data_IF_904071199771
#
_entry.id   IF_904071199771
#
_cell.length_a   1.000
_cell.length_b   1.000
_cell.length_c   1.000
_cell.angle_alpha   90.00
_cell.angle_beta   90.00
_cell.angle_gamma   90.00
#
_symmetry.space_group_name_H-M   'P 1'
#
loop_
_entity.id
_entity.type
_entity.pdbx_description
1 polymer ?
#
# COMPACT_ATOMS: atom_id res chain seq x y z
N UNK A 1 10.82 9.41 -0.99
CA UNK A 1 10.04 8.90 -2.35
C UNK A 1 8.71 8.11 -2.14
N UNK A 2 9.11 6.93 -1.16
CA UNK A 2 8.32 5.68 -0.56
C UNK A 2 7.16 6.65 0.02
N UNK A 3 6.99 7.24 0.70
CA UNK A 3 5.93 7.69 1.70
C UNK A 3 5.32 8.60 0.86
N UNK A 4 5.55 9.10 -0.03
CA UNK A 4 4.74 9.90 -0.94
C UNK A 4 3.82 9.07 -1.86
N UNK A 5 4.39 7.69 -2.17
CA UNK A 5 3.70 6.67 -3.13
C UNK A 5 2.56 5.87 -2.09
N UNK A 6 3.16 5.76 -0.93
CA UNK A 6 2.17 5.44 0.50
C UNK A 6 1.07 5.87 0.24
N UNK A 7 1.56 7.22 0.35
CA UNK A 7 0.16 8.18 0.74
C UNK A 7 -0.94 8.69 0.01
N UNK A 8 -0.02 8.76 -1.56
CA UNK A 8 -1.29 7.92 -2.62
C UNK A 8 -1.89 7.14 -2.80
N UNK A 9 -1.72 5.98 -2.11
CA UNK A 9 -2.50 5.01 -2.07
C UNK A 9 -3.28 5.25 -1.51
N UNK A 10 -3.26 5.29 -0.12
CA UNK A 10 -3.83 5.86 1.20
C UNK A 10 -4.96 6.83 0.89
N UNK A 11 -5.11 7.93 -0.10
CA UNK A 11 -6.11 8.99 -0.35
C UNK A 11 -6.87 8.27 -1.58
N UNK A 12 -5.98 7.27 -2.53
CA UNK A 12 -7.31 6.60 -3.52
C UNK A 12 -8.49 5.82 -2.92
N UNK A 13 -7.85 5.12 -1.50
CA UNK A 13 -8.33 3.96 -0.94
C UNK A 13 -9.59 4.78 -0.23
N UNK A 14 -9.33 5.93 0.70
CA UNK A 14 -10.11 7.04 1.25
C UNK A 14 -11.24 7.47 0.37
N UNK A 15 -10.82 7.96 -1.01
CA UNK A 15 -11.67 8.69 -1.87
C UNK A 15 -12.40 7.13 -2.50
N UNK A 16 -12.14 6.09 -2.63
CA UNK A 16 -13.10 4.84 -3.23
C UNK A 16 -14.14 4.56 -1.75
N UNK A 17 -14.41 4.75 -0.88
CA UNK A 17 -14.72 3.91 0.30
C UNK A 17 -14.79 4.56 1.37
N UNK A 18 -14.03 5.73 1.88
CA UNK A 18 -14.54 6.58 3.20
C UNK A 18 -13.48 5.64 4.06
N UNK A 19 -12.46 4.61 3.79
CA UNK A 19 -11.30 3.94 5.02
C UNK A 19 -10.69 4.67 4.41
N UNK A 20 -9.95 5.09 6.03
CA UNK A 20 -8.58 5.23 6.16
C UNK A 20 -7.41 4.51 6.70
N UNK A 21 -6.48 4.59 6.08
CA UNK A 21 -5.39 3.34 5.79
C UNK A 21 -4.01 4.23 6.23
N UNK A 22 -3.39 4.03 7.64
CA UNK A 22 -2.17 4.21 8.39
C UNK A 22 -1.21 4.47 7.32
N UNK A 23 0.00 4.93 6.93
CA UNK A 23 0.84 4.91 6.24
C UNK A 23 2.01 5.35 7.39
N UNK A 24 3.30 4.42 7.18
CA UNK A 24 4.21 3.99 7.92
C UNK A 24 5.03 3.30 7.20
N UNK A 25 6.31 2.79 8.13
CA UNK A 25 7.33 1.93 7.82
C UNK A 25 6.81 0.72 8.27
N UNK A 26 6.56 -0.81 8.50
CA UNK A 26 6.70 -1.73 9.21
C UNK A 26 6.78 -1.72 10.47
N UNK A 27 8.03 -1.70 11.16
CA UNK A 27 8.72 -1.71 12.40
C UNK A 27 8.20 0.04 13.02
N UNK A 28 7.42 0.79 12.45
CA UNK A 28 6.67 2.22 12.83
C UNK A 28 5.06 1.62 13.18
N UNK A 29 4.83 1.07 12.39
CA UNK A 29 3.27 0.73 12.55
C UNK A 29 2.91 -0.85 12.80
N UNK A 30 3.48 -1.69 12.76
CA UNK A 30 3.24 -3.13 13.06
C UNK A 30 4.33 -3.91 14.28
N UNK A 31 5.66 -2.79 14.34
CA UNK A 31 6.61 -3.79 15.37
C UNK A 31 7.83 -4.19 14.76
N UNK A 32 9.10 -4.08 15.19
CA UNK A 32 10.10 -4.35 14.60
C UNK A 32 9.94 -6.13 14.19
N UNK A 33 10.47 -6.15 12.61
CA UNK A 33 10.66 -7.61 11.96
C UNK A 33 11.64 -7.63 10.94
N UNK A 34 11.79 -8.66 11.02
CA UNK A 34 13.36 -8.74 9.80
C UNK A 34 12.89 -10.42 8.83
N UNK A 35 13.69 -10.37 7.87
CA UNK A 35 13.36 -10.93 7.13
C UNK A 35 12.05 -10.88 6.26
N UNK A 36 11.50 -10.22 6.17
CA UNK A 36 10.10 -9.92 5.32
C UNK A 36 10.82 -10.03 3.97
N UNK A 37 9.36 -10.35 3.38
CA UNK A 37 9.22 -10.18 1.77
C UNK A 37 9.63 -8.62 1.25
N UNK A 38 9.04 -8.06 2.05
CA UNK A 38 9.73 -6.11 1.90
C UNK A 38 11.03 -6.07 2.17
N UNK A 39 11.80 -6.45 3.37
CA UNK A 39 13.12 -6.01 3.41
C UNK A 39 14.12 -6.83 1.91
N UNK A 40 13.55 -7.95 1.44
CA UNK A 40 14.66 -8.88 0.39
C UNK A 40 14.41 -8.02 -0.69
N UNK A 41 13.03 -7.60 -1.19
CA UNK A 41 12.50 -6.64 -2.39
C UNK A 41 13.20 -5.95 -2.27
N UNK A 42 13.48 -4.76 -1.06
CA UNK A 42 14.08 -3.26 -0.96
C UNK A 42 15.85 -3.62 -1.10
N UNK A 43 16.10 -4.02 -0.26
CA UNK A 43 17.81 -4.37 -0.17
C UNK A 43 18.36 -5.47 -0.56
N UNK A 44 17.46 -6.73 -1.06
CA UNK A 44 18.08 -7.86 -2.09
C UNK A 44 18.03 -7.41 -3.28
N UNK A 45 16.42 -7.18 -4.11
CA UNK A 45 16.42 -6.78 -5.61
C UNK A 45 16.48 -5.46 -5.53
N UNK A 46 16.69 -4.29 -4.65
CA UNK A 46 16.90 -2.73 -4.77
C UNK A 46 15.44 -2.56 -5.50
N UNK A 47 14.31 -3.24 -5.72
CA UNK A 47 13.25 -2.62 -6.01
C UNK A 47 12.65 -1.26 -5.55
N UNK A 48 12.55 0.09 -5.80
CA UNK A 48 12.66 1.29 -4.94
C UNK A 48 10.79 1.04 -4.12
N UNK A 49 10.19 0.75 -5.12
CA UNK A 49 8.40 1.23 -4.64
C UNK A 49 8.20 -0.35 -4.14
N UNK A 50 8.73 -0.61 -2.96
CA UNK A 50 8.46 -1.95 -1.94
C UNK A 50 7.11 -1.13 -0.97
N UNK A 51 5.98 -1.47 -1.26
CA UNK A 51 4.70 -1.26 -0.43
C UNK A 51 4.11 -2.34 -0.31
N UNK A 52 4.07 -3.09 1.11
CA UNK A 52 2.99 -3.48 1.87
C UNK A 52 1.44 -2.87 2.36
N UNK A 53 0.58 -3.97 2.18
CA UNK A 53 -0.51 -3.21 2.89
C UNK A 53 -1.44 -4.40 3.73
N UNK A 54 -1.78 -3.90 4.63
CA UNK A 54 -2.78 -4.69 5.61
C UNK A 54 -4.24 -4.50 5.41
N UNK A 55 -4.79 -4.84 5.48
CA UNK A 55 -6.49 -4.95 4.73
C UNK A 55 -7.52 -4.71 5.57
N UNK A 56 -8.72 -4.69 5.39
CA UNK A 56 -9.54 -4.33 6.74
C UNK A 56 -9.31 -5.82 7.45
N UNK A 57 -9.84 -5.68 8.46
CA UNK A 57 -10.32 -4.78 9.28
C UNK A 57 -9.36 -4.16 10.36
N UNK A 58 -9.68 -3.44 11.72
CA UNK A 58 -8.95 -2.98 12.71
C UNK A 58 -9.14 -3.81 13.55
N UNK A 59 -9.41 -5.51 13.28
CA UNK A 59 -9.47 -6.12 14.29
C UNK A 59 -10.32 -6.94 14.99
N UNK A 60 -12.05 -6.53 14.45
CA UNK A 60 -13.28 -6.40 14.87
C UNK A 60 -13.47 -7.94 14.36
N UNK A 61 -13.11 -8.34 13.18
CA UNK A 61 -13.42 -9.47 12.52
C UNK A 61 -11.71 -10.10 12.02
N UNK A 62 -10.59 -9.61 12.12
CA UNK A 62 -9.23 -9.95 11.78
C UNK A 62 -9.79 -10.72 10.76
N UNK A 63 -8.76 -11.91 10.85
CA UNK A 63 -8.74 -12.84 9.75
C UNK A 63 -10.36 -13.70 9.56
N UNK A 64 -11.16 -13.62 10.49
CA UNK A 64 -12.39 -13.99 10.05
C UNK A 64 -13.10 -12.70 9.15
N UNK A 65 -12.73 -11.96 8.43
CA UNK A 65 -13.28 -10.95 7.92
C UNK A 65 -14.80 -11.35 7.00
N UNK A 66 -16.22 -10.92 7.06
CA UNK A 66 -17.48 -11.40 6.90
C UNK A 66 -17.36 -11.14 4.94
N UNK A 67 -17.79 -12.08 4.71
CA UNK A 67 -17.67 -12.65 3.10
C UNK A 67 -18.49 -11.06 2.74
N UNK A 68 -19.06 -10.54 2.69
CA UNK A 68 -19.70 -9.43 2.13
C UNK A 68 -18.85 -8.21 2.13
N UNK A 69 -17.84 -8.27 2.72
CA UNK A 69 -16.70 -7.22 2.82
C UNK A 69 -15.86 -7.97 1.70
N UNK A 70 -15.57 -8.41 0.63
CA UNK A 70 -14.66 -9.34 0.22
C UNK A 70 -14.55 -8.40 -0.75
N UNK A 71 -15.92 -8.07 -1.77
CA UNK A 71 -15.93 -6.56 -2.72
C UNK A 71 -15.58 -5.26 -2.09
N UNK A 72 -16.39 -5.10 -1.31
CA UNK A 72 -15.43 -3.72 -0.68
C UNK A 72 -14.45 -3.21 -0.57
N UNK A 73 -13.46 -4.97 -0.13
CA UNK A 73 -12.08 -4.58 0.37
C UNK A 73 -10.92 -4.56 -1.24
N UNK A 74 -11.44 -5.55 -1.71
CA UNK A 74 -10.80 -5.49 -3.64
C UNK A 74 -11.14 -4.46 -3.79
N UNK A 75 -11.65 -3.43 -4.07
CA UNK A 75 -12.34 -2.33 -5.04
C UNK A 75 -11.82 -1.20 -4.85
N UNK A 76 -11.47 -0.70 -3.24
CA UNK A 76 -10.55 0.23 -2.27
C UNK A 76 -9.21 0.20 -2.79
N UNK A 77 -8.10 -1.61 -2.45
CA UNK A 77 -7.03 -1.69 -2.47
C UNK A 77 -6.93 -1.64 -4.38
N UNK A 78 -7.67 -1.82 -5.12
CA UNK A 78 -7.76 -1.57 -6.41
C UNK A 78 -7.59 -0.11 -6.74
N UNK A 79 -7.98 0.31 -6.54
CA UNK A 79 -8.14 1.87 -6.43
C UNK A 79 -6.32 2.90 -6.04
N UNK A 80 -6.25 1.83 -4.56
CA UNK A 80 -4.59 2.04 -4.26
C UNK A 80 -3.97 1.93 -5.05
N UNK A 81 -3.83 0.19 -5.91
CA UNK A 81 -3.15 0.07 -6.54
C UNK A 81 -2.75 0.94 -7.77
N UNK A 82 -3.84 1.13 -8.65
CA UNK A 82 -3.80 2.04 -9.74
C UNK A 82 -3.26 3.48 -9.44
N UNK A 83 -3.70 3.73 -8.22
CA UNK A 83 -2.39 5.01 -7.89
C UNK A 83 -1.06 4.95 -7.41
N UNK A 84 -0.46 3.87 -7.28
CA UNK A 84 0.80 3.49 -6.91
C UNK A 84 1.32 3.11 -8.82
N UNK A 85 0.83 2.44 -9.45
CA UNK A 85 0.92 2.25 -10.87
C UNK A 85 1.02 3.90 -11.00
N UNK A 86 0.31 4.51 -11.18
CA UNK A 86 -0.08 5.71 -11.96
C UNK A 86 1.21 6.96 -11.61
N UNK A 87 1.68 6.76 -9.99
CA UNK A 87 2.39 7.52 -9.40
C UNK A 87 4.16 7.10 -10.14
N UNK A 88 4.06 5.79 -9.73
CA UNK A 88 5.49 5.55 -10.38
C UNK A 88 5.39 5.53 -11.90
N UNK A 89 4.29 5.43 -12.99
CA UNK A 89 4.80 5.87 -14.11
C UNK A 89 4.84 7.38 -14.54
N UNK A 90 4.24 8.31 -13.76
CA UNK A 90 4.19 9.85 -14.32
C UNK A 90 5.82 10.21 -13.77
N UNK A 91 6.34 9.51 -12.15
CA UNK A 91 7.53 9.60 -11.91
C UNK A 91 8.93 8.84 -12.57
N UNK A 92 8.72 7.99 -13.53
CA UNK A 92 9.81 7.12 -14.06
C UNK A 92 9.85 7.85 -15.64
N UNK A 93 8.98 8.12 -16.02
CA UNK A 93 8.46 8.85 -17.56
C UNK A 93 9.04 10.09 -17.42
N UNK A 94 9.02 10.67 -16.51
CA UNK A 94 9.52 12.60 -16.09
C UNK A 94 10.97 11.94 -16.01
N UNK A 95 11.97 10.91 -16.39
CA UNK A 95 13.57 10.93 -16.15
C UNK A 95 13.69 11.09 -17.66
N UNK A 96 13.07 10.57 -18.56
CA UNK A 96 13.10 10.60 -19.58
C UNK A 96 13.52 11.79 -20.62
N UNK A 97 12.81 12.36 -19.89
CA UNK A 97 11.80 14.24 -21.19
C UNK A 97 12.50 14.87 -20.63
N UNK A 98 13.62 14.91 -19.32
CA UNK A 98 14.70 16.11 -19.08
C UNK A 98 16.27 15.23 -19.39
#
# INVERSE_FOLDING_TARGET
RRPAAARAVSRAIQSRSGVYYQVGTISSLLGPAAGSSSDWAYDGAKIKYCIGVELRDKGRYGFLLPNFLIVPTADEALEGFKALAKFIARRELNKFIH
#
